data_IF_689096464277
#
_entry.id   IF_689096464277
#
_cell.length_a   1.000
_cell.length_b   1.000
_cell.length_c   1.000
_cell.angle_alpha   90.00
_cell.angle_beta   90.00
_cell.angle_gamma   90.00
#
_symmetry.space_group_name_H-M   'P 1'
#
loop_
_entity.id
_entity.type
_entity.pdbx_description
1 polymer ?
#
# COMPACT_ATOMS: atom_id res chain seq x y z
N UNK A 1 -57.76 -45.26 -9.64
CA UNK A 1 -57.59 -43.39 -8.75
C UNK A 1 -56.46 -42.99 -8.11
N UNK A 2 -56.55 -41.75 -8.35
CA UNK A 2 -55.71 -40.79 -8.40
C UNK A 2 -54.53 -40.17 -7.39
N UNK A 3 -53.09 -40.10 -7.73
CA UNK A 3 -52.32 -39.43 -6.72
C UNK A 3 -52.76 -38.62 -5.37
N UNK A 4 -51.70 -38.18 -5.15
CA UNK A 4 -50.58 -37.92 -4.45
C UNK A 4 -49.34 -38.66 -3.26
N UNK A 5 -48.07 -38.23 -3.31
CA UNK A 5 -47.18 -37.66 -2.18
C UNK A 5 -45.33 -38.15 -2.50
N UNK A 6 -45.25 -36.99 -3.38
CA UNK A 6 -43.99 -36.71 -3.54
C UNK A 6 -43.67 -35.89 -2.01
N UNK A 7 -42.60 -36.29 -1.34
CA UNK A 7 -41.60 -35.30 -0.47
C UNK A 7 -41.11 -34.77 -1.62
N UNK A 8 -40.61 -33.08 -1.55
CA UNK A 8 -40.06 -32.27 -2.42
C UNK A 8 -39.11 -32.49 -1.83
N UNK A 9 -37.77 -33.30 -2.08
CA UNK A 9 -36.44 -33.33 -1.97
C UNK A 9 -36.14 -31.88 -2.98
N UNK A 10 -36.38 -31.17 -2.66
CA UNK A 10 -35.17 -29.84 -3.38
C UNK A 10 -34.27 -30.05 -2.28
N UNK A 11 -33.69 -31.10 -2.28
CA UNK A 11 -32.08 -30.65 -1.66
C UNK A 11 -31.53 -29.25 -2.29
N UNK A 12 -31.76 -28.61 -1.34
CA UNK A 12 -30.92 -27.37 -1.49
C UNK A 12 -29.47 -27.96 -1.36
N UNK A 13 -28.95 -28.43 -2.68
CA UNK A 13 -27.52 -28.29 -2.54
C UNK A 13 -26.99 -26.53 -3.07
N UNK A 14 -27.22 -25.71 -2.24
CA UNK A 14 -26.32 -24.75 -2.28
C UNK A 14 -25.35 -24.44 -1.22
N UNK A 15 -24.75 -25.88 -0.90
CA UNK A 15 -23.75 -25.68 0.04
C UNK A 15 -22.03 -26.31 -1.20
N UNK A 16 -21.57 -24.87 -1.29
CA UNK A 16 -20.19 -25.01 -1.75
C UNK A 16 -19.49 -24.07 -2.48
N UNK A 17 -20.52 -23.35 -3.10
CA UNK A 17 -20.01 -21.96 -4.31
C UNK A 17 -20.61 -20.67 -3.41
N UNK A 18 -19.72 -20.17 -3.01
CA UNK A 18 -19.64 -18.43 -2.95
C UNK A 18 -20.28 -17.97 -4.57
N UNK A 19 -21.29 -17.14 -4.59
CA UNK A 19 -21.89 -16.91 -5.76
C UNK A 19 -20.75 -16.17 -6.27
N UNK A 20 -20.64 -15.94 -7.65
CA UNK A 20 -19.36 -14.98 -8.30
C UNK A 20 -19.76 -13.17 -7.91
N UNK A 21 -20.81 -13.53 -7.77
CA UNK A 21 -21.64 -11.86 -7.17
C UNK A 21 -21.03 -11.78 -5.81
N UNK A 22 -21.04 -12.82 -5.31
CA UNK A 22 -20.58 -12.91 -3.82
C UNK A 22 -18.91 -12.21 -3.62
N UNK A 23 -18.25 -12.89 -4.08
CA UNK A 23 -16.87 -12.82 -4.09
C UNK A 23 -16.67 -11.33 -4.68
N UNK A 24 -17.29 -10.99 -5.78
CA UNK A 24 -17.23 -9.34 -6.71
C UNK A 24 -17.89 -8.39 -5.32
N UNK A 25 -18.37 -8.64 -4.46
CA UNK A 25 -19.17 -8.02 -3.24
C UNK A 25 -17.88 -7.74 -1.95
N UNK A 26 -17.49 -8.82 -2.05
CA UNK A 26 -16.28 -8.94 -0.97
C UNK A 26 -14.97 -8.02 -1.62
N UNK A 27 -14.59 -7.83 -2.89
CA UNK A 27 -13.72 -7.20 -3.84
C UNK A 27 -14.44 -5.48 -3.53
N UNK A 28 -15.38 -5.19 -3.85
CA UNK A 28 -15.75 -3.70 -3.24
C UNK A 28 -15.52 -2.82 -2.32
N UNK A 29 -15.89 -4.03 -1.20
CA UNK A 29 -15.75 -3.87 0.32
C UNK A 29 -14.92 -3.79 0.47
N UNK A 30 -13.73 -4.50 0.01
CA UNK A 30 -12.19 -4.15 0.58
C UNK A 30 -11.53 -2.78 -0.51
N UNK A 31 -11.96 -3.23 -1.78
CA UNK A 31 -11.43 -1.66 -2.19
C UNK A 31 -11.91 -0.19 -1.49
N UNK A 32 -13.20 -0.43 -0.89
CA UNK A 32 -13.84 1.28 -0.04
C UNK A 32 -12.86 0.72 1.11
N UNK A 33 -12.85 -0.23 1.88
CA UNK A 33 -11.71 0.08 2.74
C UNK A 33 -10.11 0.64 2.75
N UNK A 34 -9.75 0.01 1.76
CA UNK A 34 -8.42 0.44 1.15
C UNK A 34 -8.32 1.65 0.51
N UNK A 35 -9.11 2.01 -0.57
CA UNK A 35 -9.34 3.54 -0.58
C UNK A 35 -9.71 4.82 0.69
N UNK A 36 -10.02 4.27 1.79
CA UNK A 36 -10.43 5.01 2.99
C UNK A 36 -8.75 4.91 3.77
N UNK A 37 -8.40 4.12 3.65
CA UNK A 37 -7.20 3.72 4.70
C UNK A 37 -5.92 4.47 3.77
N UNK A 38 -5.99 4.75 2.36
CA UNK A 38 -4.86 5.82 1.58
C UNK A 38 -5.50 6.91 1.47
N UNK A 39 -6.88 7.12 1.87
CA UNK A 39 -6.65 8.79 2.45
C UNK A 39 -6.76 9.22 3.61
N UNK A 40 -6.78 8.15 4.20
CA UNK A 40 -6.30 8.39 5.51
C UNK A 40 -5.02 8.62 6.20
N UNK A 41 -4.59 7.72 4.99
CA UNK A 41 -2.80 7.66 5.35
C UNK A 41 -2.05 8.79 4.65
N UNK A 42 -3.03 9.21 3.42
CA UNK A 42 -2.74 10.66 2.94
C UNK A 42 -2.45 12.11 4.04
N UNK A 43 -3.72 11.77 4.58
CA UNK A 43 -3.77 13.58 5.51
C UNK A 43 -2.73 12.84 6.13
N UNK A 44 -2.32 12.00 7.44
CA UNK A 44 -1.44 11.24 8.16
C UNK A 44 0.26 12.05 7.38
N UNK A 45 -0.21 11.66 5.78
CA UNK A 45 1.49 11.20 5.41
C UNK A 45 1.41 13.27 4.67
N UNK A 46 0.90 13.72 4.75
CA UNK A 46 1.05 15.31 4.39
C UNK A 46 1.53 16.21 5.66
N UNK A 47 1.06 15.61 6.78
CA UNK A 47 1.16 16.26 8.00
C UNK A 47 3.07 16.09 8.85
N UNK A 48 3.14 14.90 8.39
CA UNK A 48 4.36 14.06 8.41
C UNK A 48 5.25 14.65 7.27
N UNK A 49 4.86 14.92 6.13
CA UNK A 49 5.80 15.56 5.08
C UNK A 49 6.76 16.33 5.13
N UNK A 50 5.98 17.66 5.99
CA UNK A 50 6.60 18.87 6.52
C UNK A 50 7.96 18.60 7.05
N UNK A 51 8.12 17.49 7.95
CA UNK A 51 9.48 17.64 8.69
C UNK A 51 9.97 15.94 8.05
N UNK A 52 9.42 14.96 7.04
CA UNK A 52 10.13 14.22 6.57
C UNK A 52 11.02 14.89 5.35
N UNK A 53 10.97 15.98 4.11
CA UNK A 53 11.02 16.18 3.76
C UNK A 53 12.35 17.03 4.10
N UNK A 54 12.72 18.07 5.66
CA UNK A 54 14.37 18.04 5.77
C UNK A 54 15.10 17.02 6.00
N UNK A 55 14.29 15.82 6.27
CA UNK A 55 14.91 14.54 6.17
C UNK A 55 16.08 13.54 5.52
N UNK A 56 14.83 14.05 3.92
CA UNK A 56 15.57 13.63 3.05
C UNK A 56 16.37 14.18 2.30
N UNK A 57 16.08 15.64 2.29
CA UNK A 57 17.27 16.52 1.89
C UNK A 57 18.47 16.57 1.96
N UNK A 58 18.48 16.13 3.19
CA UNK A 58 19.71 16.22 4.21
C UNK A 58 20.90 15.63 3.16
N UNK A 59 20.39 14.19 3.04
CA UNK A 59 21.94 13.37 2.13
C UNK A 59 21.84 14.38 1.03
N UNK A 60 20.82 15.00 0.48
CA UNK A 60 21.28 15.78 -1.21
C UNK A 60 22.26 17.11 -0.85
N UNK A 61 21.77 18.13 0.37
CA UNK A 61 22.61 18.92 0.00
C UNK A 61 24.56 18.66 0.80
N UNK A 62 24.41 17.63 2.05
CA UNK A 62 25.60 16.76 2.16
C UNK A 62 26.62 16.44 0.30
N UNK A 63 25.57 15.96 0.08
CA UNK A 63 26.12 15.27 -1.21
C UNK A 63 26.34 16.36 -2.52
N UNK A 64 25.99 17.51 -2.13
CA UNK A 64 26.15 18.81 -3.42
C UNK A 64 26.94 19.85 -2.38
N UNK A 65 27.53 19.57 -0.73
CA UNK A 65 28.31 20.56 -0.45
C UNK A 65 29.94 19.81 -0.61
N UNK A 66 30.00 18.18 -0.96
CA UNK A 66 31.06 17.75 -1.00
C UNK A 66 31.83 17.99 -2.69
N UNK A 67 30.41 18.07 -3.24
CA UNK A 67 31.00 18.65 -4.90
C UNK A 67 31.11 19.85 -4.94
N UNK A 68 31.26 20.60 -4.19
CA UNK A 68 31.20 22.36 -4.24
C UNK A 68 30.83 23.02 -5.14
N UNK A 69 29.53 22.71 -4.80
CA UNK A 69 28.25 23.32 -6.04
C UNK A 69 27.05 23.82 -4.98
N UNK A 70 26.49 24.65 -5.42
CA UNK A 70 25.92 26.14 -4.60
C UNK A 70 24.86 24.97 -3.55
N UNK A 71 24.88 25.26 -2.06
CA UNK A 71 24.55 24.62 -1.38
C UNK A 71 22.73 24.65 -1.19
N UNK A 72 22.19 25.45 -2.20
CA UNK A 72 20.42 25.87 -2.17
C UNK A 72 19.82 25.18 -2.57
N UNK A 73 18.86 24.31 -2.19
CA UNK A 73 17.60 24.21 -3.41
C UNK A 73 17.00 25.08 -3.64
N UNK A 74 17.12 25.47 -4.97
CA UNK A 74 16.14 26.90 -5.30
C UNK A 74 14.88 26.08 -5.98
N UNK A 75 13.72 26.39 -5.13
CA UNK A 75 12.51 25.89 -5.65
C UNK A 75 12.09 27.02 -7.18
N UNK A 76 12.32 26.44 -8.40
CA UNK A 76 12.35 27.18 -9.63
C UNK A 76 10.92 27.19 -9.66
N UNK A 77 9.75 27.00 -9.17
CA UNK A 77 8.39 27.33 -8.97
C UNK A 77 7.81 28.31 -7.92
N UNK A 78 6.53 29.01 -7.67
CA UNK A 78 6.50 30.38 -6.94
C UNK A 78 5.46 28.78 -5.71
N UNK A 79 4.64 27.85 -6.80
CA UNK A 79 4.05 27.16 -5.79
C UNK A 79 4.68 25.61 -5.43
N UNK A 80 6.19 25.57 -6.30
CA UNK A 80 7.30 24.80 -5.77
C UNK A 80 7.16 23.84 -4.79
N UNK A 81 6.89 24.48 -3.09
CA UNK A 81 7.38 24.32 -2.26
C UNK A 81 5.98 23.41 -1.97
N UNK A 82 4.80 23.90 -1.97
CA UNK A 82 3.18 23.51 -1.84
C UNK A 82 2.89 22.02 -2.68
N UNK A 83 3.53 21.76 -3.94
CA UNK A 83 3.49 20.81 -4.89
C UNK A 83 4.24 19.72 -4.28
N UNK A 84 5.65 20.20 -3.94
CA UNK A 84 6.22 19.23 -3.12
C UNK A 84 5.83 18.50 -1.55
N UNK A 85 5.47 19.09 -1.23
CA UNK A 85 4.56 19.34 0.80
C UNK A 85 3.32 18.07 -0.05
N UNK A 86 2.65 18.30 -0.79
CA UNK A 86 1.37 17.45 -0.90
C UNK A 86 2.11 16.29 -1.46
N UNK A 87 2.21 16.11 -2.68
CA UNK A 87 3.40 15.02 -3.60
C UNK A 87 3.61 14.09 -2.52
N UNK A 88 4.79 14.61 -1.75
CA UNK A 88 6.03 13.43 -1.06
C UNK A 88 4.82 13.24 0.09
N UNK A 89 3.63 14.09 0.83
CA UNK A 89 2.43 13.52 2.04
C UNK A 89 1.67 12.49 1.06
N UNK A 90 1.54 12.32 0.09
CA UNK A 90 0.68 11.67 -0.83
C UNK A 90 1.18 10.62 -1.44
N UNK A 91 3.16 10.08 -1.42
CA UNK A 91 3.70 9.26 -1.13
C UNK A 91 4.41 8.23 0.17
N UNK A 92 4.05 9.56 0.99
CA UNK A 92 3.92 9.20 2.42
C UNK A 92 3.19 8.02 3.39
N UNK A 93 1.86 9.22 2.59
CA UNK A 93 0.48 7.96 2.91
C UNK A 93 0.37 7.17 2.41
N UNK A 94 0.28 6.87 0.90
CA UNK A 94 0.53 5.35 0.85
C UNK A 94 1.79 4.56 1.48
N UNK A 95 2.72 4.72 1.60
CA UNK A 95 3.22 4.17 2.39
C UNK A 95 3.30 3.74 3.69
N UNK A 96 2.41 5.11 4.13
CA UNK A 96 1.85 4.38 5.46
C UNK A 96 0.55 3.44 5.43
N UNK A 97 -0.26 3.62 5.01
CA UNK A 97 -1.26 2.64 4.07
C UNK A 97 -0.99 1.45 3.86
N UNK A 98 -0.18 1.14 3.33
CA UNK A 98 0.66 0.16 2.43
C UNK A 98 0.50 -1.13 3.70
N UNK A 99 0.48 -1.22 4.70
CA UNK A 99 0.61 -2.63 5.84
C UNK A 99 -1.11 -2.97 5.42
N UNK A 100 -2.26 -2.03 5.41
CA UNK A 100 -3.34 -2.48 5.67
C UNK A 100 -3.80 -2.77 4.23
N UNK A 101 -3.71 -2.16 3.53
CA UNK A 101 -3.67 -1.96 2.03
C UNK A 101 -3.26 -3.76 1.71
N UNK A 102 -1.84 -3.90 1.99
CA UNK A 102 -1.59 -5.11 1.48
C UNK A 102 -2.79 -6.31 1.94
N UNK A 103 -2.81 -6.36 3.31
CA UNK A 103 -3.35 -7.00 4.42
C UNK A 103 -5.09 -7.11 3.71
N UNK A 104 -5.77 -6.08 2.83
CA UNK A 104 -6.86 -6.12 2.56
C UNK A 104 -7.02 -7.09 1.09
N UNK A 105 -5.93 -6.68 0.63
CA UNK A 105 -5.58 -7.64 -1.17
C UNK A 105 -5.60 -9.06 -0.60
N UNK A 106 -4.46 -9.30 0.47
CA UNK A 106 -4.38 -10.80 1.11
C UNK A 106 -5.41 -11.26 1.53
N UNK A 107 -6.09 -10.78 1.74
CA UNK A 107 -7.76 -11.11 2.85
C UNK A 107 -8.61 -11.49 1.74
N UNK A 108 -8.44 -10.89 0.75
CA UNK A 108 -9.06 -11.08 -0.84
C UNK A 108 -8.73 -12.12 -1.43
N UNK A 109 -7.55 -12.62 -1.52
CA UNK A 109 -7.01 -13.65 -2.34
C UNK A 109 -6.95 -15.03 -1.28
N UNK A 110 -6.92 -14.93 -0.13
CA UNK A 110 -7.33 -16.13 0.84
C UNK A 110 -8.65 -16.70 0.85
N UNK A 111 -9.79 -16.32 0.81
CA UNK A 111 -11.01 -17.36 0.38
C UNK A 111 -10.69 -18.16 -0.82
N UNK A 112 -9.89 -17.49 -1.55
CA UNK A 112 -9.59 -18.89 -3.23
C UNK A 112 -8.91 -20.08 -2.89
N UNK A 113 -8.15 -19.97 -1.10
CA UNK A 113 -6.95 -20.57 -1.07
C UNK A 113 -7.58 -21.94 0.18
N UNK A 114 -7.13 -23.29 -0.20
CA UNK A 114 -7.37 -24.22 0.66
C UNK A 114 -7.54 -23.95 2.44
N UNK A 115 -8.36 -24.01 3.09
CA UNK A 115 -8.59 -23.82 4.46
C UNK A 115 -7.14 -24.21 5.47
N UNK A 116 -6.29 -25.37 5.37
CA UNK A 116 -5.48 -25.72 5.86
C UNK A 116 -3.99 -24.57 5.80
N UNK A 117 -4.28 -23.47 4.65
CA UNK A 117 -3.42 -22.59 4.19
C UNK A 117 -3.56 -20.79 4.83
N UNK A 118 -4.60 -21.18 5.66
CA UNK A 118 -4.89 -19.39 6.33
C UNK A 118 -3.73 -19.38 6.90
N UNK A 119 -2.78 -19.77 8.08
CA UNK A 119 -1.69 -19.44 8.75
C UNK A 119 -0.17 -19.27 7.63
N UNK A 120 -0.59 -20.02 6.33
CA UNK A 120 0.44 -19.24 5.45
C UNK A 120 0.19 -17.48 5.31
N UNK A 121 -0.80 -17.40 4.87
CA UNK A 121 -1.36 -16.05 4.51
C UNK A 121 -0.67 -14.88 5.59
N UNK A 122 -0.87 -15.55 6.76
CA UNK A 122 -0.63 -14.66 7.99
C UNK A 122 1.39 -14.24 7.50
N UNK A 123 1.65 -15.43 7.61
CA UNK A 123 3.09 -15.34 7.48
C UNK A 123 3.79 -14.55 5.85
N UNK A 124 3.40 -14.62 4.79
CA UNK A 124 3.07 -13.50 3.45
C UNK A 124 2.78 -12.41 3.64
N UNK A 125 1.94 -11.74 4.89
CA UNK A 125 1.48 -10.76 5.15
C UNK A 125 2.81 -9.73 5.83
N UNK A 126 2.71 -10.52 7.11
CA UNK A 126 4.35 -10.05 7.42
C UNK A 126 5.50 -9.63 6.58
N UNK A 127 5.45 -10.93 6.10
CA UNK A 127 6.69 -11.08 4.86
C UNK A 127 6.76 -9.71 4.11
N UNK A 128 5.82 -9.63 3.26
CA UNK A 128 5.57 -8.47 2.63
C UNK A 128 5.60 -7.16 3.31
N UNK A 129 5.35 -6.63 4.21
CA UNK A 129 5.37 -5.49 5.20
C UNK A 129 6.67 -5.43 5.34
N UNK A 130 7.36 -6.30 5.96
CA UNK A 130 8.85 -6.99 6.18
C UNK A 130 9.82 -6.16 4.68
N UNK A 131 9.38 -7.10 3.46
CA UNK A 131 10.10 -6.29 2.71
C UNK A 131 9.42 -5.40 1.77
N UNK A 132 8.71 -4.25 2.37
CA UNK A 132 8.06 -3.07 1.61
C UNK A 132 8.80 -2.07 2.24
N UNK A 133 9.14 -2.54 3.77
CA UNK A 133 10.69 -1.34 4.43
C UNK A 133 11.47 -1.70 4.49
N UNK A 134 12.29 -2.50 4.11
CA UNK A 134 13.46 -3.30 3.58
C UNK A 134 13.34 -2.61 2.16
N UNK A 135 12.61 -2.50 1.58
CA UNK A 135 12.79 -1.54 0.12
C UNK A 135 13.09 -0.36 -0.04
N UNK A 136 12.13 0.43 1.24
CA UNK A 136 11.84 1.87 2.00
C UNK A 136 13.54 2.40 1.89
N UNK A 137 14.04 1.40 2.95
CA UNK A 137 15.16 1.53 3.92
C UNK A 137 16.55 1.41 2.65
N UNK A 138 16.53 0.33 1.68
CA UNK A 138 17.56 0.02 0.59
C UNK A 138 17.40 1.01 -0.25
N UNK A 139 16.40 1.95 -0.72
CA UNK A 139 16.08 2.75 -1.84
C UNK A 139 17.14 4.16 -0.75
N UNK A 140 16.86 4.17 0.38
CA UNK A 140 17.44 5.47 1.02
C UNK A 140 18.77 5.26 1.38
N UNK A 141 19.21 4.07 2.04
CA UNK A 141 20.71 4.16 2.37
C UNK A 141 21.68 3.53 1.11
N UNK A 142 21.36 2.83 0.13
CA UNK A 142 22.09 2.67 -0.83
C UNK A 142 21.74 3.72 -2.07
N UNK A 143 20.47 2.99 -2.32
CA UNK A 143 20.42 3.69 -3.93
C UNK A 143 20.92 5.19 -4.05
N UNK A 144 19.62 6.24 -3.30
CA UNK A 144 20.20 7.26 -2.97
C UNK A 144 21.50 7.58 -2.88
N UNK A 145 22.13 7.69 -2.29
CA UNK A 145 24.00 7.76 -2.23
C UNK A 145 24.78 7.41 -3.87
N UNK A 146 23.90 6.77 -4.04
CA UNK A 146 24.71 5.31 -5.34
C UNK A 146 24.24 7.08 -6.65
N UNK A 147 22.79 7.06 -6.48
CA UNK A 147 22.59 7.99 -7.60
C UNK A 147 23.25 9.31 -7.44
N UNK A 148 23.25 9.89 -6.14
CA UNK A 148 24.01 11.20 -6.29
C UNK A 148 25.07 11.32 -6.75
N UNK A 149 25.92 10.13 -6.64
CA UNK A 149 27.53 10.03 -6.32
C UNK A 149 28.37 9.60 -8.43
N UNK A 150 26.53 9.54 -8.94
CA UNK A 150 26.99 9.12 -10.81
C UNK A 150 26.03 10.37 -10.99
N UNK A 151 25.45 11.11 -10.90
CA UNK A 151 24.62 12.30 -11.51
C UNK A 151 25.92 13.91 -11.00
N UNK A 152 26.47 13.86 -10.12
CA UNK A 152 27.39 14.77 -9.68
C UNK A 152 28.77 14.43 -9.71
#
# INVERSE_FOLDING_TARGET
MATPSAPSRLESEDGGKMSFFEHLSELRTRLIHACGAIVAGTFIGVYVAKHFLEFVARPMVDALRRANLQDKLIFTHPAGYLYQVITLGLYLGIVIASPYVLYQVWLFVAPGLYRNEKKAVAGFVISSVALFLCGIAFAYYVILPYLLKFLV
#
